data_IF_784810930761
#
_entry.id   IF_784810930761
#
_cell.length_a   1.000
_cell.length_b   1.000
_cell.length_c   1.000
_cell.angle_alpha   90.00
_cell.angle_beta   90.00
_cell.angle_gamma   90.00
#
_symmetry.space_group_name_H-M   'P 1'
#
loop_
_entity.id
_entity.type
_entity.pdbx_description
1 polymer ?
#
# COMPACT_ATOMS: atom_id res chain seq x y z
N UNK A 1 6.86 2.43 3.77
CA UNK A 1 7.08 1.59 4.65
C UNK A 1 6.78 0.53 4.16
N UNK A 2 7.88 -0.70 4.57
CA UNK A 2 7.40 -1.90 4.73
C UNK A 2 8.24 -2.41 5.14
N UNK A 3 7.59 -3.67 6.36
CA UNK A 3 8.73 -4.57 7.32
C UNK A 3 9.17 -3.81 8.27
N UNK A 4 10.18 -4.27 8.92
CA UNK A 4 11.67 -4.06 9.59
C UNK A 4 12.29 -3.01 9.37
N UNK A 5 12.24 -1.40 9.72
CA UNK A 5 13.32 -0.75 9.10
C UNK A 5 14.68 -0.80 10.29
N UNK A 6 14.33 -1.30 11.27
CA UNK A 6 15.29 -0.95 12.50
C UNK A 6 15.40 0.34 13.27
N UNK A 7 15.43 0.46 14.02
CA UNK A 7 15.06 1.60 15.55
C UNK A 7 13.36 1.93 15.27
N UNK A 8 13.00 3.03 15.19
CA UNK A 8 11.79 4.05 15.47
C UNK A 8 11.30 3.70 14.12
N UNK A 9 9.88 3.22 13.66
CA UNK A 9 9.26 3.14 12.26
C UNK A 9 8.09 3.66 12.76
N UNK A 10 7.70 5.19 11.91
CA UNK A 10 7.00 6.06 11.85
C UNK A 10 5.89 5.61 11.45
N UNK A 11 4.58 5.57 11.77
CA UNK A 11 3.18 5.37 10.39
C UNK A 11 2.23 6.52 10.60
N UNK A 12 1.94 7.06 8.98
CA UNK A 12 1.36 8.34 9.28
C UNK A 12 0.05 7.83 8.86
N UNK A 13 -0.97 8.54 10.23
CA UNK A 13 -2.15 8.00 10.04
C UNK A 13 -2.64 9.81 9.92
N UNK A 14 -3.41 10.43 8.75
CA UNK A 14 -3.71 11.62 8.65
C UNK A 14 -4.92 11.73 8.76
N UNK A 15 -5.65 13.44 9.19
CA UNK A 15 -7.03 13.16 9.75
C UNK A 15 -7.75 12.69 8.57
N UNK A 16 -8.23 11.67 9.27
CA UNK A 16 -9.69 11.18 8.61
C UNK A 16 -9.25 9.52 8.38
N UNK A 17 -8.00 9.40 8.53
CA UNK A 17 -7.41 8.21 8.44
C UNK A 17 -7.22 7.21 9.76
N UNK A 18 -8.03 7.63 11.30
CA UNK A 18 -8.07 6.91 11.97
C UNK A 18 -9.06 5.65 11.94
N UNK A 19 -9.19 4.73 10.95
CA UNK A 19 -10.88 4.13 10.92
C UNK A 19 -9.86 2.55 10.83
N UNK A 20 -10.98 1.79 11.36
CA UNK A 20 -10.05 0.22 11.63
C UNK A 20 -9.32 0.09 10.44
N UNK A 21 -9.69 -0.14 9.31
CA UNK A 21 -9.22 -0.89 8.04
C UNK A 21 -8.10 0.05 7.81
N UNK A 22 -7.82 1.20 7.73
CA UNK A 22 -6.91 1.75 7.13
C UNK A 22 -5.53 1.58 8.59
N UNK A 23 -5.89 1.74 9.74
CA UNK A 23 -4.66 1.48 10.70
C UNK A 23 -4.44 -0.29 10.54
N UNK A 24 -5.39 -0.91 10.35
CA UNK A 24 -4.89 -2.43 10.19
C UNK A 24 -3.98 -2.46 8.31
N UNK A 25 -4.39 -2.08 7.34
CA UNK A 25 -3.76 -1.58 6.46
C UNK A 25 -2.01 -1.19 6.74
N UNK A 26 -1.96 0.21 7.30
CA UNK A 26 -0.53 0.41 7.45
C UNK A 26 -0.06 -0.74 8.45
N UNK A 27 -0.87 -0.59 9.65
CA UNK A 27 0.42 -2.15 9.85
C UNK A 27 0.82 -3.14 9.35
N UNK A 28 -0.18 -3.58 8.17
CA UNK A 28 -0.10 -4.87 7.28
C UNK A 28 1.52 -4.63 6.31
N UNK A 29 1.57 -2.94 6.48
CA UNK A 29 2.91 -2.48 5.78
C UNK A 29 4.22 -2.56 6.30
N UNK A 30 3.79 -2.33 8.25
CA UNK A 30 5.02 -2.46 8.85
C UNK A 30 5.24 -4.18 9.28
N UNK A 31 4.69 -4.68 8.89
CA UNK A 31 4.87 -6.25 8.82
C UNK A 31 5.81 -6.36 7.93
N UNK A 32 4.83 -6.17 6.80
CA UNK A 32 5.76 -6.40 5.30
C UNK A 32 4.79 -6.52 4.11
N UNK A 33 3.53 -6.12 4.41
CA UNK A 33 2.92 -6.99 3.29
C UNK A 33 3.10 -5.60 2.42
N UNK A 34 2.84 -6.71 0.33
CA UNK A 34 2.58 -5.27 -0.03
C UNK A 34 1.25 -4.72 -0.67
N UNK A 35 0.69 -3.67 -1.20
CA UNK A 35 -0.55 -4.28 -2.10
C UNK A 35 -1.17 -5.00 -2.99
N UNK A 36 -2.18 -5.64 -2.56
CA UNK A 36 -2.29 -6.55 -3.80
C UNK A 36 -2.08 -6.75 -4.69
N UNK A 37 -2.93 -5.84 -5.46
CA UNK A 37 -2.84 -5.56 -6.67
C UNK A 37 -1.20 -5.59 -7.50
N UNK A 38 -0.13 -5.55 -6.71
CA UNK A 38 1.05 -5.11 -7.05
C UNK A 38 1.44 -6.79 -7.30
N UNK A 39 0.97 -7.97 -6.42
CA UNK A 39 1.31 -9.38 -6.80
C UNK A 39 2.20 -9.55 -7.84
N UNK A 40 2.89 -10.64 -8.19
CA UNK A 40 3.32 -10.76 -9.14
C UNK A 40 2.30 -11.66 -10.49
N UNK A 41 1.38 -12.43 -9.90
CA UNK A 41 0.29 -12.80 -10.37
C UNK A 41 -1.26 -11.88 -10.66
N UNK A 42 -0.86 -10.46 -10.39
CA UNK A 42 -1.58 -10.10 -10.57
C UNK A 42 -2.51 -9.90 -11.56
N UNK A 43 -2.02 -10.04 -12.82
CA UNK A 43 -2.42 -9.79 -14.16
C UNK A 43 -3.47 -11.18 -14.88
N UNK A 44 -3.40 -12.03 -13.89
CA UNK A 44 -4.59 -13.63 -13.56
C UNK A 44 -5.80 -13.02 -13.44
N UNK A 45 -6.01 -11.75 -12.91
CA UNK A 45 -7.29 -11.17 -11.90
C UNK A 45 -7.82 -10.12 -12.30
N UNK A 46 -6.59 -9.19 -12.38
CA UNK A 46 -7.26 -7.68 -12.70
C UNK A 46 -6.63 -7.27 -14.24
N UNK A 47 -7.04 -6.04 -14.74
CA UNK A 47 -6.42 -6.22 -15.86
C UNK A 47 -6.33 -4.46 -15.09
N UNK A 48 -5.06 -3.75 -15.07
CA UNK A 48 -5.02 -2.08 -15.11
C UNK A 48 -5.39 -1.12 -16.41
N UNK A 49 -6.18 -0.60 -16.40
CA UNK A 49 -5.91 0.61 -17.53
C UNK A 49 -4.83 1.97 -17.25
N UNK A 50 -3.95 1.85 -17.74
CA UNK A 50 -2.75 2.58 -17.45
C UNK A 50 -3.76 4.40 -18.01
N UNK A 51 -3.83 4.15 -19.21
CA UNK A 51 -4.45 5.59 -19.49
C UNK A 51 -5.42 6.14 -18.38
N UNK A 52 -5.76 5.38 -17.84
CA UNK A 52 -6.90 6.10 -16.69
C UNK A 52 -6.09 6.57 -15.42
N UNK A 53 -4.39 6.06 -15.06
CA UNK A 53 -3.77 6.27 -14.16
C UNK A 53 -3.45 7.68 -14.23
N UNK A 54 -3.20 8.64 -12.86
CA UNK A 54 -2.57 9.97 -13.13
C UNK A 54 -1.22 9.68 -13.79
N UNK A 55 -1.46 10.51 -14.52
CA UNK A 55 0.43 10.02 -15.60
C UNK A 55 1.87 10.06 -14.74
N UNK A 56 1.41 11.13 -13.54
CA UNK A 56 2.90 11.31 -12.20
C UNK A 56 2.66 10.23 -11.15
N UNK A 57 1.82 9.23 -11.50
CA UNK A 57 1.82 7.88 -10.53
C UNK A 57 1.97 6.72 -11.46
N UNK A 58 2.23 6.62 -12.44
CA UNK A 58 2.96 5.71 -13.43
C UNK A 58 3.87 4.43 -13.14
N UNK A 59 4.86 5.92 -12.57
CA UNK A 59 6.29 5.22 -12.35
C UNK A 59 6.31 5.48 -10.65
#
# INVERSE_FOLDING_TARGET
MIGRNGGMQQLSLGNGCAWVGLVVHELGHAIGLFHEHQRSDRDRYITVYKNNVIPSKVF
#
